data_IF_005963110574
#
_entry.id   IF_005963110574
#
_cell.length_a   1.000
_cell.length_b   1.000
_cell.length_c   1.000
_cell.angle_alpha   90.00
_cell.angle_beta   90.00
_cell.angle_gamma   90.00
#
_symmetry.space_group_name_H-M   'P 1'
#
loop_
_entity.id
_entity.type
_entity.pdbx_description
1 polymer ?
#
# COMPACT_ATOMS: atom_id res chain seq x y z
N UNK A 1 -27.68 3.83 -7.16
CA UNK A 1 -27.55 5.07 -7.27
C UNK A 1 -27.68 5.97 -5.91
N UNK A 2 -26.52 6.24 -5.26
CA UNK A 2 -26.47 6.86 -4.06
C UNK A 2 -25.19 7.35 -3.99
N UNK A 3 -24.90 8.35 -4.75
CA UNK A 3 -23.77 9.13 -4.46
C UNK A 3 -24.42 10.23 -3.42
N UNK A 4 -23.28 9.81 -2.07
CA UNK A 4 -23.60 10.71 -0.43
C UNK A 4 -21.97 11.32 -0.93
N UNK A 5 -22.72 12.87 -1.22
CA UNK A 5 -21.78 14.04 -1.52
C UNK A 5 -21.59 14.46 -0.24
N UNK A 6 -20.29 14.45 0.73
CA UNK A 6 -19.88 15.31 1.63
C UNK A 6 -19.71 16.53 1.27
N UNK A 7 -20.59 17.64 1.21
CA UNK A 7 -20.28 18.92 0.86
C UNK A 7 -19.82 19.79 2.21
N UNK A 8 -18.90 19.76 2.64
CA UNK A 8 -17.91 20.61 3.85
C UNK A 8 -18.98 22.25 3.32
N UNK A 9 -19.67 22.88 4.10
CA UNK A 9 -20.03 24.16 4.02
C UNK A 9 -19.31 25.07 4.35
N UNK A 10 -18.26 25.69 4.02
CA UNK A 10 -17.61 26.56 4.58
C UNK A 10 -18.13 27.86 4.54
N UNK A 11 -18.53 28.17 5.20
CA UNK A 11 -19.23 29.79 5.83
C UNK A 11 -17.91 30.88 6.60
N UNK A 12 -17.72 31.79 5.33
CA UNK A 12 -17.00 32.49 5.70
C UNK A 12 -17.97 33.61 6.52
N UNK A 13 -17.88 34.23 7.94
CA UNK A 13 -18.19 35.29 8.23
C UNK A 13 -16.94 36.14 8.97
N UNK A 14 -17.20 36.97 8.01
CA UNK A 14 -15.67 38.43 8.40
C UNK A 14 -16.95 39.48 9.09
N UNK A 15 -16.67 39.69 10.42
CA UNK A 15 -17.10 40.78 11.56
C UNK A 15 -16.41 41.34 12.11
N UNK A 16 -15.62 42.66 11.48
CA UNK A 16 -14.58 44.06 12.28
C UNK A 16 -15.09 44.37 13.57
N UNK A 17 -14.71 44.11 14.77
CA UNK A 17 -14.63 44.79 15.90
C UNK A 17 -13.27 44.97 16.66
N UNK A 18 -12.80 46.19 16.64
CA UNK A 18 -11.92 46.68 17.98
C UNK A 18 -12.34 46.58 19.28
N UNK A 19 -12.04 45.67 20.48
CA UNK A 19 -11.59 46.11 21.55
C UNK A 19 -10.49 46.03 21.50
N UNK A 20 -9.65 46.36 22.53
CA UNK A 20 -8.43 45.71 23.45
C UNK A 20 -8.83 44.74 24.82
N UNK A 21 -8.12 44.01 24.94
CA UNK A 21 -8.76 43.43 25.61
C UNK A 21 -7.77 41.69 25.56
N UNK A 22 -6.35 41.86 26.14
CA UNK A 22 -5.40 40.10 25.44
C UNK A 22 -6.20 39.32 26.72
N UNK A 23 -7.13 38.63 26.35
CA UNK A 23 -8.03 37.00 26.66
C UNK A 23 -7.33 36.34 24.85
N UNK A 24 -6.08 35.68 25.90
CA UNK A 24 -5.80 34.72 24.47
C UNK A 24 -6.79 33.28 24.79
N UNK A 25 -7.72 33.64 23.75
CA UNK A 25 -8.25 32.46 23.45
C UNK A 25 -7.77 31.36 23.31
N UNK A 26 -7.26 30.65 23.81
CA UNK A 26 -6.68 29.03 23.25
C UNK A 26 -8.30 28.49 22.68
N UNK A 27 -8.69 28.97 21.53
CA UNK A 27 -9.13 28.17 20.58
C UNK A 27 -8.69 25.93 21.03
N UNK A 28 -9.29 25.65 21.88
CA UNK A 28 -9.75 24.64 21.86
C UNK A 28 -10.48 23.82 20.72
N UNK A 29 -9.29 23.16 19.38
CA UNK A 29 -10.06 22.95 18.42
C UNK A 29 -10.78 21.60 18.95
N UNK A 30 -11.74 21.69 18.78
CA UNK A 30 -13.32 20.62 19.31
C UNK A 30 -11.61 19.17 18.94
N UNK A 31 -11.99 18.08 19.86
CA UNK A 31 -11.02 17.10 19.32
C UNK A 31 -12.22 15.95 18.77
N UNK A 32 -12.35 15.93 17.80
CA UNK A 32 -13.20 14.74 17.36
C UNK A 32 -12.73 13.51 17.83
N UNK A 33 -13.77 12.71 18.50
CA UNK A 33 -13.21 11.11 18.91
C UNK A 33 -13.75 10.36 17.83
N UNK A 34 -12.78 8.92 17.84
CA UNK A 34 -12.72 7.99 17.03
C UNK A 34 -12.97 6.74 17.67
N UNK A 35 -14.28 6.10 17.63
CA UNK A 35 -13.99 4.86 18.44
C UNK A 35 -13.21 3.76 18.61
N UNK A 36 -13.16 3.85 16.92
CA UNK A 36 -12.10 2.72 16.25
C UNK A 36 -11.70 2.83 14.96
N UNK A 37 -10.45 2.83 14.37
CA UNK A 37 -9.92 2.77 13.62
C UNK A 37 -9.71 1.17 12.91
N UNK A 38 -10.39 0.72 11.94
CA UNK A 38 -10.50 -0.70 11.72
C UNK A 38 -9.15 -0.62 10.36
N UNK A 39 -7.60 -1.75 10.29
CA UNK A 39 -6.51 -1.55 9.53
C UNK A 39 -6.54 -2.92 9.18
N UNK A 40 -6.78 -3.20 7.78
CA UNK A 40 -6.33 -4.43 7.79
C UNK A 40 -5.12 -4.78 6.39
N UNK A 41 -4.17 -6.27 6.63
CA UNK A 41 -3.06 -6.29 5.93
C UNK A 41 -3.63 -7.39 5.02
N UNK A 42 -2.88 -7.34 4.20
CA UNK A 42 -2.57 -8.23 3.05
C UNK A 42 -1.68 -9.22 3.55
N UNK A 43 -1.46 -10.90 3.51
CA UNK A 43 -0.94 -11.71 4.11
C UNK A 43 0.59 -12.16 2.93
N UNK A 44 1.23 -10.91 3.47
CA UNK A 44 2.61 -10.86 2.25
C UNK A 44 3.77 -11.79 3.14
N UNK A 45 3.54 -11.77 4.29
CA UNK A 45 4.34 -13.19 5.02
C UNK A 45 3.21 -13.82 6.05
N UNK A 46 4.04 -14.22 6.59
CA UNK A 46 2.85 -14.95 7.72
C UNK A 46 2.26 -14.37 8.66
N UNK A 47 1.13 -14.52 9.22
CA UNK A 47 0.53 -13.14 10.24
C UNK A 47 1.19 -13.13 11.21
N UNK A 48 1.97 -13.67 12.62
CA UNK A 48 2.64 -13.82 13.19
C UNK A 48 3.90 -12.09 13.12
N UNK A 49 4.86 -12.91 12.10
CA UNK A 49 5.33 -11.66 11.81
C UNK A 49 4.76 -10.09 10.95
N UNK A 50 3.63 -10.01 10.63
CA UNK A 50 3.35 -8.87 9.85
C UNK A 50 2.15 -8.23 11.46
N UNK A 51 2.27 -9.01 12.31
CA UNK A 51 1.33 -8.24 13.34
C UNK A 51 2.13 -8.29 14.42
N UNK A 52 3.67 -8.80 14.63
CA UNK A 52 4.72 -8.07 15.23
C UNK A 52 5.30 -7.25 14.74
N UNK A 53 5.46 -7.06 13.09
CA UNK A 53 5.85 -5.30 12.66
C UNK A 53 5.34 -4.56 12.51
N UNK A 54 3.64 -4.86 12.96
CA UNK A 54 2.82 -3.66 12.64
C UNK A 54 2.49 -2.92 14.27
N UNK A 55 2.66 -4.08 15.45
CA UNK A 55 2.60 -3.41 16.99
C UNK A 55 2.67 -2.53 17.09
N UNK A 56 3.76 -1.61 16.85
CA UNK A 56 3.79 -0.26 16.72
C UNK A 56 3.11 1.14 16.54
N UNK A 57 2.28 0.66 15.09
CA UNK A 57 1.91 1.35 14.24
C UNK A 57 0.31 2.06 15.43
N UNK A 58 0.11 1.60 16.09
CA UNK A 58 -1.30 1.63 16.99
C UNK A 58 -0.99 2.78 17.75
N UNK A 59 0.17 2.62 18.36
CA UNK A 59 0.73 4.24 19.50
C UNK A 59 0.67 4.84 18.76
N UNK A 60 1.76 4.99 17.68
CA UNK A 60 2.19 6.28 16.50
C UNK A 60 0.44 6.68 15.58
N UNK A 61 -0.04 6.02 15.58
CA UNK A 61 -1.47 6.50 14.88
C UNK A 61 -2.01 7.47 15.73
N UNK A 62 -2.51 6.83 17.30
CA UNK A 62 -3.10 7.07 18.66
C UNK A 62 -2.38 8.76 18.33
N UNK A 63 -1.08 8.61 19.18
CA UNK A 63 -0.07 9.92 19.02
C UNK A 63 -0.51 10.77 18.06
N UNK A 64 -0.01 9.88 16.94
CA UNK A 64 -0.24 10.98 15.76
C UNK A 64 -1.47 11.87 14.99
N UNK A 65 -2.69 11.05 15.18
CA UNK A 65 -4.09 12.00 15.18
C UNK A 65 -4.23 12.79 16.33
N UNK A 66 -3.74 12.28 17.25
CA UNK A 66 -4.21 13.52 18.39
C UNK A 66 -4.12 14.62 18.47
N UNK A 67 -2.35 14.62 17.70
CA UNK A 67 -1.76 15.80 17.44
C UNK A 67 -2.89 16.88 16.33
N UNK A 68 -3.79 15.98 15.06
CA UNK A 68 -4.13 16.96 14.41
C UNK A 68 -6.10 16.72 14.50
N UNK A 69 -5.91 16.70 15.79
CA UNK A 69 -7.37 16.93 16.17
C UNK A 69 -8.11 15.62 16.28
N UNK A 70 -7.80 14.69 16.28
CA UNK A 70 -8.15 13.20 16.20
C UNK A 70 -8.01 12.37 17.60
N UNK A 71 -9.33 11.89 18.18
CA UNK A 71 -8.98 11.13 19.26
C UNK A 71 -9.62 9.85 19.50
N UNK A 72 -8.43 8.68 18.69
CA UNK A 72 -8.79 7.36 17.96
C UNK A 72 -8.47 6.66 19.75
N UNK A 73 -10.05 5.96 20.27
CA UNK A 73 -9.85 5.12 21.29
C UNK A 73 -9.17 3.99 21.00
N UNK A 74 -10.04 2.81 20.07
CA UNK A 74 -9.32 1.81 19.52
C UNK A 74 -8.52 2.07 18.21
N UNK A 75 -7.81 1.29 18.01
CA UNK A 75 -6.61 0.66 16.38
C UNK A 75 -7.24 -0.79 16.15
N UNK A 76 -8.01 -1.65 15.54
CA UNK A 76 -8.15 -2.92 15.10
C UNK A 76 -7.58 -3.10 14.36
N UNK A 77 -6.12 -3.77 14.00
CA UNK A 77 -5.29 -4.42 13.15
C UNK A 77 -5.58 -6.17 13.05
N UNK A 78 -5.57 -6.03 11.63
CA UNK A 78 -6.19 -7.47 10.99
C UNK A 78 -5.49 -7.62 10.35
N UNK A 79 -5.15 -8.83 10.29
CA UNK A 79 -4.07 -10.02 9.04
C UNK A 79 -5.24 -10.76 8.25
N UNK A 80 -5.68 -10.29 6.51
CA UNK A 80 -6.41 -11.02 6.17
C UNK A 80 -6.36 -12.59 5.57
N UNK A 81 -6.93 -13.13 5.35
CA UNK A 81 -7.12 -14.82 4.74
C UNK A 81 -6.40 -14.55 3.61
N UNK A 82 -6.43 -14.04 2.55
CA UNK A 82 -5.67 -13.61 1.43
C UNK A 82 -6.06 -12.13 0.58
N UNK A 83 -5.57 -11.88 -0.27
CA UNK A 83 -5.39 -10.41 -0.64
C UNK A 83 -6.85 -9.83 -1.16
N UNK A 84 -7.42 -10.99 -1.36
CA UNK A 84 -8.87 -10.32 -2.02
C UNK A 84 -9.70 -10.28 -0.95
N UNK A 85 -9.84 -11.08 0.56
CA UNK A 85 -10.13 -10.92 1.37
C UNK A 85 -10.61 -9.85 2.03
N UNK A 86 -8.66 -8.78 1.76
CA UNK A 86 -8.64 -7.13 2.73
C UNK A 86 -9.53 -6.23 1.91
N UNK A 87 -9.62 -6.60 0.14
CA UNK A 87 -10.20 -6.07 -0.66
C UNK A 87 -11.74 -5.52 -0.56
N UNK A 88 -11.91 -7.24 -0.05
CA UNK A 88 -13.26 -7.15 -0.12
C UNK A 88 -13.90 -6.33 1.38
N UNK A 89 -13.02 -6.91 2.69
CA UNK A 89 -13.01 -6.17 4.06
C UNK A 89 -13.36 -4.50 3.44
N UNK A 90 -12.65 -3.71 2.69
CA UNK A 90 -12.62 -2.59 2.40
C UNK A 90 -14.12 -2.41 1.68
N UNK A 91 -14.57 -2.90 0.98
CA UNK A 91 -15.71 -2.69 -0.03
C UNK A 91 -16.99 -3.10 0.86
N UNK A 92 -16.77 -4.01 1.74
CA UNK A 92 -17.92 -3.86 2.84
C UNK A 92 -17.93 -2.98 3.76
N UNK A 93 -16.93 -1.92 4.05
CA UNK A 93 -16.51 -0.96 5.10
C UNK A 93 -16.25 -1.72 6.85
N UNK A 94 -15.99 -3.07 6.36
CA UNK A 94 -16.03 -3.63 7.72
C UNK A 94 -14.08 -3.50 7.81
N UNK A 95 -13.18 -2.91 7.14
CA UNK A 95 -12.08 -1.90 7.42
C UNK A 95 -12.38 -0.77 6.60
N UNK A 96 -11.49 0.01 7.54
CA UNK A 96 -11.15 1.46 7.61
C UNK A 96 -10.37 1.83 6.25
N UNK A 97 -8.93 1.22 6.47
CA UNK A 97 -7.60 1.09 5.83
C UNK A 97 -7.53 -0.09 5.65
N UNK A 98 -6.78 -0.41 4.46
CA UNK A 98 -6.17 -1.65 3.96
C UNK A 98 -4.75 -1.28 3.31
N UNK A 99 -3.78 -2.44 3.82
CA UNK A 99 -2.66 -2.41 2.98
C UNK A 99 -2.63 -3.54 1.66
N UNK A 100 -2.80 -3.03 0.67
CA UNK A 100 -3.34 -4.24 -0.66
C UNK A 100 -2.58 -3.91 -2.04
N UNK A 101 -2.34 -5.06 -2.53
CA UNK A 101 -1.26 -4.85 -3.57
C UNK A 101 -1.83 -4.19 -4.97
N UNK A 102 -0.97 -3.24 -5.34
CA UNK A 102 -1.94 -2.58 -6.74
C UNK A 102 -3.15 -3.39 -7.41
N UNK A 103 -2.72 -4.19 -7.85
CA UNK A 103 -2.82 -5.62 -8.60
C UNK A 103 -4.88 -6.34 -8.23
N UNK A 104 -4.61 -5.92 -6.74
CA UNK A 104 -6.05 -5.87 -5.93
C UNK A 104 -6.61 -4.70 -5.89
N UNK A 105 -6.23 -3.54 -5.50
CA UNK A 105 -6.33 -2.25 -6.13
C UNK A 105 -7.69 -2.41 -7.01
N UNK A 106 -7.06 -2.74 -8.15
CA UNK A 106 -7.97 -3.25 -9.85
C UNK A 106 -9.07 -3.37 -9.52
N UNK A 107 -9.25 -4.66 -8.63
CA UNK A 107 -10.65 -4.74 -8.65
C UNK A 107 -11.54 -4.36 -7.62
N UNK A 108 -10.92 -4.14 -6.80
CA UNK A 108 -11.99 -3.12 -6.21
C UNK A 108 -11.61 -1.58 -5.87
N UNK A 109 -11.26 -0.50 -7.21
CA UNK A 109 -11.45 0.78 -7.39
C UNK A 109 -12.70 1.79 -7.23
N UNK A 110 -13.49 1.15 -8.01
CA UNK A 110 -14.66 1.07 -7.23
C UNK A 110 -15.25 2.01 -6.59
N UNK A 111 -15.22 0.94 -5.29
CA UNK A 111 -15.14 1.07 -3.78
C UNK A 111 -14.37 1.55 -3.06
N UNK A 112 -13.26 1.69 -3.10
CA UNK A 112 -12.26 2.49 -2.32
C UNK A 112 -11.08 3.46 -3.23
N UNK A 113 -10.50 4.85 -2.58
CA UNK A 113 -9.41 5.19 -3.07
C UNK A 113 -8.17 5.00 -2.35
N UNK A 114 -7.05 5.08 -3.36
CA UNK A 114 -5.75 5.33 -2.97
C UNK A 114 -5.28 6.34 -1.87
N UNK A 115 -4.69 6.04 -0.90
CA UNK A 115 -4.59 7.07 -0.03
C UNK A 115 -2.58 7.64 -0.02
N UNK A 116 -2.14 6.29 -0.03
CA UNK A 116 -0.65 5.97 0.11
C UNK A 116 0.53 5.02 -0.85
N UNK A 117 1.10 5.59 -1.17
CA UNK A 117 1.93 4.30 -1.97
C UNK A 117 3.23 3.92 -1.14
N UNK A 118 3.38 2.45 -1.16
CA UNK A 118 4.45 2.38 -0.27
C UNK A 118 5.64 2.50 -1.41
N UNK A 119 6.94 2.91 -0.94
CA UNK A 119 8.32 3.16 -1.54
C UNK A 119 9.51 2.16 -0.98
N UNK A 120 9.72 1.61 -1.98
CA UNK A 120 10.80 0.51 -1.07
C UNK A 120 12.35 0.86 -1.96
N UNK A 121 13.38 0.59 -1.37
CA UNK A 121 14.70 0.58 -1.76
C UNK A 121 15.14 -0.78 -2.37
N UNK A 122 15.64 -0.48 -3.81
CA UNK A 122 16.32 -1.73 -3.97
C UNK A 122 15.68 -2.87 -5.23
N UNK A 123 15.33 -2.37 -6.51
CA UNK A 123 14.95 -3.01 -7.20
C UNK A 123 16.62 -3.53 -7.72
N UNK A 124 16.32 -4.54 -7.49
CA UNK A 124 18.06 -5.51 -8.19
C UNK A 124 17.36 -5.28 -9.68
N UNK A 125 18.70 -4.83 -10.38
CA UNK A 125 19.13 -4.52 -11.50
C UNK A 125 17.71 -3.69 -12.22
N UNK A 126 17.96 -2.60 -12.65
CA UNK A 126 16.88 -2.12 -13.85
C UNK A 126 16.86 -2.58 -14.72
N UNK A 127 16.86 -3.68 -15.54
CA UNK A 127 17.30 -4.09 -16.97
C UNK A 127 15.84 -4.88 -17.87
N UNK A 128 15.91 -4.14 -18.78
CA UNK A 128 14.98 -5.07 -19.55
C UNK A 128 16.00 -6.31 -20.40
N UNK A 129 16.87 -6.78 -20.37
CA UNK A 129 17.39 -7.93 -20.86
C UNK A 129 17.14 -9.08 -19.69
N UNK A 130 16.82 -10.06 -19.90
CA UNK A 130 16.40 -11.27 -19.48
C UNK A 130 17.94 -12.11 -19.09
N UNK A 131 18.74 -11.61 -19.54
CA UNK A 131 20.45 -12.53 -19.83
C UNK A 131 21.08 -11.56 -18.25
N UNK A 132 20.79 -10.36 -17.80
CA UNK A 132 21.18 -9.72 -17.14
C UNK A 132 20.80 -9.79 -15.66
N UNK A 133 19.60 -10.94 -15.63
CA UNK A 133 19.51 -11.05 -14.56
C UNK A 133 19.79 -12.73 -13.96
N UNK A 134 20.74 -13.49 -14.90
CA UNK A 134 21.14 -14.80 -15.04
C UNK A 134 22.90 -14.23 -14.64
N UNK A 135 23.45 -12.99 -14.40
CA UNK A 135 24.47 -12.83 -14.21
C UNK A 135 24.95 -13.38 -12.24
N UNK A 136 24.11 -13.83 -12.09
CA UNK A 136 24.41 -14.04 -9.94
C UNK A 136 24.78 -12.81 -8.95
N UNK A 137 24.72 -11.62 -9.78
CA UNK A 137 24.80 -10.76 -9.07
C UNK A 137 23.56 -10.05 -8.35
N UNK A 138 23.69 -9.41 -7.62
CA UNK A 138 22.12 -8.85 -6.92
C UNK A 138 23.33 -7.29 -6.18
N UNK A 139 22.55 -6.60 -7.14
CA UNK A 139 22.73 -5.10 -6.59
C UNK A 139 21.38 -4.76 -6.42
N UNK A 140 21.91 -4.21 -4.41
CA UNK A 140 20.91 -3.47 -4.23
C UNK A 140 20.90 -1.91 -4.71
N UNK A 141 19.96 -1.59 -5.35
CA UNK A 141 19.93 0.44 -5.25
C UNK A 141 19.53 0.64 -4.03
N UNK A 142 20.35 1.51 -3.33
CA UNK A 142 19.99 2.00 -2.32
C UNK A 142 19.50 3.59 -2.32
N UNK A 143 19.64 4.07 -3.75
CA UNK A 143 20.12 5.75 -3.83
C UNK A 143 18.32 5.87 -4.46
N UNK A 144 17.62 5.25 -4.61
CA UNK A 144 16.38 5.22 -5.39
C UNK A 144 15.36 4.43 -4.69
N UNK A 145 13.95 5.04 -4.46
CA UNK A 145 12.93 4.74 -4.03
C UNK A 145 12.12 4.06 -5.14
N UNK A 146 11.24 3.68 -5.46
CA UNK A 146 10.63 2.31 -6.38
C UNK A 146 9.06 2.10 -5.56
N UNK A 147 8.20 2.39 -6.49
CA UNK A 147 6.55 1.79 -6.33
C UNK A 147 6.17 0.65 -6.71
N UNK A 148 7.01 -0.19 -7.61
CA UNK A 148 7.03 -1.14 -8.25
C UNK A 148 7.98 -1.83 -7.85
N UNK A 149 7.59 -3.54 -8.56
CA UNK A 149 8.46 -4.27 -8.53
C UNK A 149 8.55 -5.36 -9.87
N UNK A 150 9.26 -5.67 -10.49
CA UNK A 150 9.13 -6.57 -11.81
C UNK A 150 8.74 -8.25 -11.57
N UNK A 151 7.87 -8.77 -12.15
CA UNK A 151 7.37 -10.14 -12.49
C UNK A 151 8.52 -10.99 -13.35
N UNK A 152 8.46 -12.05 -12.83
CA UNK A 152 9.89 -12.58 -13.44
C UNK A 152 9.32 -14.27 -13.91
N UNK A 153 9.60 -14.78 -15.70
CA UNK A 153 9.45 -15.57 -15.87
C UNK A 153 10.53 -16.73 -15.50
N UNK A 154 10.61 -17.63 -14.34
CA UNK A 154 11.18 -18.98 -14.41
C UNK A 154 11.22 -20.21 -15.48
N UNK A 155 12.81 -20.34 -15.57
CA UNK A 155 12.84 -21.70 -16.05
C UNK A 155 13.50 -22.80 -15.33
N UNK A 156 12.87 -23.42 -15.18
CA UNK A 156 13.10 -24.79 -14.46
C UNK A 156 13.88 -25.51 -14.67
N UNK A 157 14.28 -26.81 -14.03
CA UNK A 157 15.70 -27.80 -14.20
C UNK A 157 14.82 -28.81 -15.25
N UNK A 158 13.89 -28.61 -16.07
CA UNK A 158 14.15 -29.94 -16.77
C UNK A 158 14.61 -29.52 -18.58
N UNK A 159 14.26 -30.43 -19.24
CA UNK A 159 15.19 -30.11 -20.49
C UNK A 159 15.02 -29.54 -21.36
N UNK A 160 13.93 -29.42 -21.48
CA UNK A 160 12.89 -27.93 -22.31
C UNK A 160 13.08 -26.47 -21.65
N UNK A 161 13.31 -26.48 -20.20
CA UNK A 161 13.28 -25.58 -19.53
C UNK A 161 14.88 -24.80 -19.24
N UNK A 162 15.71 -26.15 -19.41
CA UNK A 162 17.44 -25.67 -19.80
C UNK A 162 17.68 -25.07 -21.42
N UNK A 163 16.88 -25.37 -22.00
CA UNK A 163 16.96 -24.72 -23.47
C UNK A 163 16.49 -23.64 -23.60
N UNK A 164 15.17 -23.38 -22.77
CA UNK A 164 15.25 -21.87 -23.10
C UNK A 164 15.86 -21.37 -22.38
N UNK A 165 16.52 -21.11 -21.12
CA UNK A 165 17.38 -20.79 -20.40
C UNK A 165 18.87 -19.82 -21.33
N UNK A 166 19.54 -21.42 -22.36
CA UNK A 166 20.20 -21.73 -23.00
C UNK A 166 19.66 -20.44 -24.38
N UNK A 167 18.78 -20.40 -25.05
CA UNK A 167 18.25 -19.66 -25.50
C UNK A 167 18.23 -17.61 -24.86
N UNK A 168 18.27 -17.72 -23.87
CA UNK A 168 17.62 -16.41 -23.46
C UNK A 168 19.25 -15.70 -23.13
N UNK A 169 19.91 -16.69 -22.37
CA UNK A 169 21.46 -16.42 -21.93
C UNK A 169 22.34 -16.03 -23.56
N UNK A 170 21.92 -16.82 -24.40
CA UNK A 170 22.60 -16.44 -26.04
C UNK A 170 22.09 -15.19 -26.27
N UNK A 171 21.16 -14.32 -25.84
CA UNK A 171 20.45 -13.37 -26.52
C UNK A 171 19.47 -13.65 -27.69
N UNK A 172 18.88 -14.86 -27.58
CA UNK A 172 17.91 -15.24 -28.70
C UNK A 172 16.72 -14.88 -28.13
N UNK A 173 15.79 -14.26 -28.97
CA UNK A 173 14.13 -13.85 -29.03
C UNK A 173 13.28 -15.40 -28.15
N UNK A 174 12.74 -14.98 -27.13
CA UNK A 174 11.64 -16.37 -27.21
C UNK A 174 10.60 -15.98 -28.29
N UNK A 175 9.94 -17.03 -28.75
CA UNK A 175 9.04 -17.12 -29.03
C UNK A 175 7.82 -17.74 -28.32
N UNK A 176 6.56 -17.57 -28.59
CA UNK A 176 5.51 -18.32 -28.39
C UNK A 176 5.25 -19.99 -28.49
N UNK A 177 6.15 -20.41 -29.74
CA UNK A 177 6.07 -21.92 -30.24
C UNK A 177 7.16 -22.46 -28.99
N UNK A 178 8.31 -21.87 -29.02
CA UNK A 178 9.18 -22.14 -27.71
C UNK A 178 8.62 -22.83 -26.09
N UNK A 179 7.49 -21.68 -25.61
CA UNK A 179 6.53 -21.85 -25.00
C UNK A 179 5.68 -23.13 -25.15
N UNK A 180 5.25 -23.14 -26.11
CA UNK A 180 4.43 -24.00 -26.19
C UNK A 180 4.48 -25.90 -25.58
N UNK A 181 3.36 -26.45 -25.00
CA UNK A 181 3.56 -27.92 -24.86
C UNK A 181 3.32 -28.78 -25.90
N UNK A 182 4.38 -29.38 -26.68
CA UNK A 182 4.08 -30.69 -27.46
C UNK A 182 4.48 -31.64 -26.67
#
# INVERSE_FOLDING_TARGET
FRRVLFRSALSLALCLGLTVGSTVTVFAEDTKTIDSLKIAFSPYADSDTITTATEPLEDLLKETLLTKGYDVENVDMTVGTSYTAVGQALSAGSADIGFISGGNYVLFSDDCDVLLTALRYGINKDSDDPKDWNDGTIEENTDEMSTYYRSIILAGPSEKGQALLEKVNNGEELTWDDLNRS
#
